data_IF_301379757732
#
_entry.id   IF_301379757732
#
_cell.length_a   1.000
_cell.length_b   1.000
_cell.length_c   1.000
_cell.angle_alpha   90.00
_cell.angle_beta   90.00
_cell.angle_gamma   90.00
#
_symmetry.space_group_name_H-M   'P 1'
#
loop_
_entity.id
_entity.type
_entity.pdbx_description
1 polymer ?
#
# COMPACT_ATOMS: atom_id res chain seq x y z
N UNK A 1 14.66 29.46 -5.37
CA UNK A 1 14.89 28.67 -4.56
C UNK A 1 13.26 27.54 -3.85
N UNK A 2 12.64 28.68 -4.04
CA UNK A 2 11.50 28.09 -3.42
C UNK A 2 10.56 26.94 -3.73
N UNK A 3 10.80 26.80 -5.66
CA UNK A 3 10.04 25.72 -6.39
C UNK A 3 10.82 24.15 -5.90
N UNK A 4 12.35 24.18 -5.66
CA UNK A 4 12.82 22.98 -5.35
C UNK A 4 11.92 22.44 -3.84
N UNK A 5 11.89 23.09 -3.09
CA UNK A 5 11.43 22.72 -1.48
C UNK A 5 9.91 21.98 -2.40
N UNK A 6 9.45 22.87 -2.87
CA UNK A 6 7.80 22.49 -3.19
C UNK A 6 7.59 21.50 -3.77
N UNK A 7 8.41 21.17 -4.81
CA UNK A 7 8.82 19.78 -5.20
C UNK A 7 8.99 18.08 -4.62
N UNK A 8 9.81 18.84 -3.62
CA UNK A 8 10.62 18.08 -2.52
C UNK A 8 9.72 17.28 -1.94
N UNK A 9 8.46 17.96 -1.29
CA UNK A 9 7.38 17.67 -0.58
C UNK A 9 6.36 17.10 -1.38
N UNK A 10 5.83 17.29 -2.25
CA UNK A 10 5.08 17.36 -2.90
C UNK A 10 5.24 15.55 -3.41
N UNK A 11 6.10 15.39 -3.52
CA UNK A 11 6.70 13.81 -3.79
C UNK A 11 6.41 12.52 -2.61
N UNK A 12 6.13 12.95 -1.20
CA UNK A 12 5.82 12.54 -0.40
C UNK A 12 4.86 12.42 -0.06
N UNK A 13 3.71 12.60 -0.74
CA UNK A 13 1.81 13.05 -0.69
C UNK A 13 1.52 11.57 -1.06
N UNK A 14 1.68 10.72 -2.04
CA UNK A 14 1.35 9.53 -2.55
C UNK A 14 2.01 8.44 -1.82
N UNK A 15 3.06 8.61 -1.08
CA UNK A 15 3.88 7.40 -0.15
C UNK A 15 2.86 7.71 1.05
N UNK A 16 2.32 9.02 1.75
CA UNK A 16 1.87 9.15 3.06
C UNK A 16 1.11 8.80 2.87
N UNK A 17 -0.25 8.72 1.92
CA UNK A 17 -1.59 8.44 1.22
C UNK A 17 -1.32 6.78 1.67
N UNK A 18 -0.82 6.45 1.07
CA UNK A 18 -0.24 4.53 0.39
C UNK A 18 0.27 3.97 2.18
N UNK A 19 0.87 4.47 3.08
CA UNK A 19 1.63 4.39 4.59
C UNK A 19 -0.53 4.49 4.58
N UNK A 20 -0.70 5.47 4.73
CA UNK A 20 -1.88 5.82 5.83
C UNK A 20 -3.26 5.16 5.72
N UNK A 21 -3.37 4.59 4.45
CA UNK A 21 -4.33 3.99 3.94
C UNK A 21 -3.97 2.19 4.32
N UNK A 22 -2.61 1.91 3.94
CA UNK A 22 -2.39 0.17 4.33
C UNK A 22 -2.16 0.02 5.86
N UNK A 23 -2.07 0.95 6.83
CA UNK A 23 -2.20 1.42 7.99
C UNK A 23 -3.65 1.10 8.68
N UNK A 24 -5.12 2.05 7.99
CA UNK A 24 -6.39 1.92 8.04
C UNK A 24 -6.84 0.45 8.13
N UNK A 25 -6.36 0.30 6.75
CA UNK A 25 -6.55 -1.20 6.30
C UNK A 25 -6.14 -2.64 6.81
N UNK A 26 -5.06 -2.53 7.51
CA UNK A 26 -4.40 -3.61 8.56
C UNK A 26 -5.02 -3.67 9.58
N UNK A 27 -5.13 -2.22 10.27
CA UNK A 27 -6.11 -2.37 11.29
C UNK A 27 -7.77 -2.99 11.71
N UNK A 28 -8.36 -2.71 10.44
CA UNK A 28 -9.50 -3.15 9.84
C UNK A 28 -9.59 -4.17 9.14
N UNK A 29 -8.82 -5.00 8.75
CA UNK A 29 -8.01 -6.52 9.04
C UNK A 29 -8.17 -7.29 9.87
N UNK A 30 -7.42 -6.81 11.03
CA UNK A 30 -6.87 -7.72 11.79
C UNK A 30 -8.27 -7.93 12.96
N UNK A 31 -9.13 -6.34 13.06
CA UNK A 31 -10.33 -5.65 13.89
C UNK A 31 -11.40 -7.05 13.31
N UNK A 32 -11.48 -7.40 12.33
CA UNK A 32 -12.40 -7.93 11.33
C UNK A 32 -13.92 -7.21 11.65
N UNK A 33 -13.65 -6.01 11.55
CA UNK A 33 -14.92 -5.27 11.14
C UNK A 33 -15.66 -5.31 10.24
N UNK A 34 -17.20 -5.01 10.52
CA UNK A 34 -18.28 -4.97 9.78
C UNK A 34 -18.14 -4.88 8.72
N UNK A 35 -17.65 -3.93 8.01
CA UNK A 35 -17.57 -3.69 7.07
C UNK A 35 -16.61 -5.02 6.31
N UNK A 36 -15.33 -5.60 6.71
CA UNK A 36 -14.61 -6.27 6.50
C UNK A 36 -15.10 -7.65 6.10
N UNK A 37 -15.59 -7.84 7.27
CA UNK A 37 -16.64 -8.95 7.15
C UNK A 37 -17.98 -8.88 6.07
N UNK A 38 -18.51 -8.22 5.58
CA UNK A 38 -19.72 -8.44 4.57
C UNK A 38 -18.89 -8.18 2.94
N UNK A 39 -17.59 -7.39 2.85
CA UNK A 39 -16.63 -7.76 1.51
C UNK A 39 -16.11 -8.91 1.75
N UNK A 40 -15.20 -9.85 2.67
CA UNK A 40 -15.06 -10.95 2.47
C UNK A 40 -16.17 -12.08 2.28
N UNK A 41 -17.42 -11.90 3.05
CA UNK A 41 -18.27 -12.60 2.27
C UNK A 41 -18.68 -12.51 1.05
N UNK A 42 -19.41 -11.15 0.84
CA UNK A 42 -19.06 -10.95 -1.03
C UNK A 42 -18.18 -11.92 -2.05
N UNK A 43 -17.25 -11.60 -1.89
CA UNK A 43 -16.10 -12.22 -2.19
C UNK A 43 -15.85 -13.53 -1.90
N UNK A 44 -16.45 -14.01 -1.30
CA UNK A 44 -16.59 -15.47 -0.85
C UNK A 44 -15.02 -15.93 -0.25
N UNK A 45 -14.48 -15.58 0.70
CA UNK A 45 -13.16 -14.85 1.19
C UNK A 45 -13.57 -15.91 2.72
N UNK A 46 -12.54 -16.67 3.09
CA UNK A 46 -12.91 -17.29 4.49
C UNK A 46 -11.98 -16.09 5.38
N UNK A 47 -12.75 -15.83 6.72
CA UNK A 47 -12.24 -14.54 7.39
C UNK A 47 -11.15 -15.22 8.53
N UNK A 48 -10.28 -15.75 7.84
CA UNK A 48 -8.88 -16.19 8.43
C UNK A 48 -7.83 -15.29 7.37
N UNK A 49 -8.14 -15.20 6.36
CA UNK A 49 -7.94 -14.53 5.16
C UNK A 49 -7.48 -13.22 5.69
N UNK A 50 -8.63 -12.33 6.50
CA UNK A 50 -8.52 -11.30 6.40
C UNK A 50 -7.13 -10.99 7.40
N UNK A 51 -7.17 -11.86 8.57
CA UNK A 51 -5.94 -11.89 9.73
C UNK A 51 -4.86 -11.72 8.55
N UNK A 52 -4.67 -12.99 7.81
CA UNK A 52 -3.16 -12.60 6.49
C UNK A 52 -2.97 -11.35 6.33
N UNK A 53 -4.08 -11.21 5.81
CA UNK A 53 -4.19 -9.85 5.04
C UNK A 53 -3.53 -8.52 5.89
N UNK A 54 -4.47 -8.28 7.06
CA UNK A 54 -4.03 -7.48 8.44
C UNK A 54 -2.60 -7.45 8.65
N UNK A 55 -2.15 -8.68 9.29
CA UNK A 55 -0.70 -9.04 9.26
C UNK A 55 0.37 -9.07 8.68
N UNK A 56 -0.33 -9.01 6.80
CA UNK A 56 0.92 -8.89 5.58
C UNK A 56 1.31 -7.03 5.46
N UNK A 57 -0.37 -6.60 5.70
CA UNK A 57 -0.07 -5.05 5.62
C UNK A 57 0.69 -4.17 6.90
N UNK A 58 1.03 -4.73 7.97
CA UNK A 58 1.58 -4.30 9.31
C UNK A 58 2.88 -4.80 8.92
N UNK A 59 3.52 -6.34 8.49
CA UNK A 59 4.71 -5.88 8.20
C UNK A 59 5.36 -5.03 6.96
N UNK A 60 4.62 -5.13 6.00
CA UNK A 60 5.13 -4.05 5.07
C UNK A 60 5.40 -2.50 5.86
N UNK A 61 4.60 -2.05 6.42
CA UNK A 61 4.30 -0.93 6.92
C UNK A 61 5.60 -0.66 8.27
N UNK A 62 5.99 -2.10 8.44
CA UNK A 62 6.98 -1.85 9.17
C UNK A 62 8.46 -2.24 8.68
N UNK A 63 8.29 -2.77 7.32
CA UNK A 63 9.65 -2.76 6.41
C UNK A 63 9.59 -1.22 6.03
N UNK A 64 8.55 -0.49 5.84
CA UNK A 64 9.01 0.67 4.75
C UNK A 64 9.50 1.81 6.08
N UNK A 65 9.09 1.48 7.24
CA UNK A 65 9.06 2.62 8.05
C UNK A 65 10.37 2.17 8.52
N UNK A 66 11.15 1.27 8.74
CA UNK A 66 12.28 1.30 9.35
C UNK A 66 13.17 1.59 8.35
N UNK A 67 14.66 2.01 8.73
CA UNK A 67 15.49 2.53 8.03
C UNK A 67 16.53 1.61 7.38
N UNK A 68 17.57 1.77 6.54
CA UNK A 68 18.32 0.53 6.31
C UNK A 68 18.34 -0.38 5.59
N UNK A 69 17.20 -0.99 5.18
CA UNK A 69 16.69 -1.93 4.86
C UNK A 69 16.19 -2.00 3.41
N UNK A 70 16.99 -1.92 2.47
CA UNK A 70 16.71 -1.44 1.08
C UNK A 70 15.50 -2.84 0.38
N UNK A 71 16.44 -4.12 0.76
CA UNK A 71 15.66 -5.60 -0.05
C UNK A 71 14.31 -5.84 0.78
N UNK A 72 13.98 -5.14 2.17
CA UNK A 72 12.77 -5.92 2.99
C UNK A 72 11.70 -4.68 2.26
N UNK A 73 12.14 -3.46 2.20
CA UNK A 73 11.34 -2.72 1.33
C UNK A 73 10.51 -3.05 -0.10
N UNK A 74 11.49 -3.73 -0.65
CA UNK A 74 10.86 -4.17 -2.01
C UNK A 74 10.41 -4.44 -1.65
N UNK A 75 10.31 -5.96 -0.96
CA UNK A 75 9.26 -6.99 -0.87
C UNK A 75 8.09 -6.42 -0.28
N UNK A 76 8.19 -5.66 0.90
CA UNK A 76 7.21 -4.88 1.10
C UNK A 76 5.50 -4.17 -0.05
N UNK A 77 6.96 -3.36 -0.51
CA UNK A 77 5.93 -3.04 -1.86
C UNK A 77 5.52 -3.83 -2.95
N UNK A 78 5.99 -5.00 -2.89
CA UNK A 78 5.98 -6.33 -3.70
C UNK A 78 4.55 -6.77 -3.06
N UNK A 79 4.33 -6.89 -2.00
CA UNK A 79 3.63 -7.46 -1.13
C UNK A 79 2.18 -6.58 -1.46
N UNK A 80 2.00 -5.17 -0.87
CA UNK A 80 1.27 -4.57 -1.31
C UNK A 80 0.75 -4.12 -2.35
N UNK A 81 1.85 -4.40 -3.30
CA UNK A 81 0.95 -4.32 -4.73
C UNK A 81 -0.04 -5.33 -5.28
N UNK A 82 0.78 -6.95 -4.47
CA UNK A 82 -0.14 -8.15 -4.22
C UNK A 82 -1.52 -7.81 -3.86
N UNK A 83 -1.94 -7.34 -2.50
CA UNK A 83 -2.76 -7.50 -1.87
C UNK A 83 -3.99 -6.03 -2.35
N UNK A 84 -3.42 -5.06 -3.03
CA UNK A 84 -4.17 -4.20 -3.35
C UNK A 84 -4.67 -4.56 -4.91
N UNK A 85 -3.57 -4.90 -6.04
CA UNK A 85 -4.12 -5.76 -7.05
C UNK A 85 -4.61 -6.77 -6.94
N UNK A 86 -4.53 -7.64 -6.02
CA UNK A 86 -5.63 -8.73 -5.62
C UNK A 86 -6.79 -8.71 -5.25
N UNK A 87 -7.07 -7.36 -4.41
CA UNK A 87 -8.23 -6.70 -4.02
C UNK A 87 -9.00 -6.33 -5.53
N UNK A 88 -8.55 -5.55 -6.61
CA UNK A 88 -9.09 -4.77 -7.71
C UNK A 88 -9.52 -6.21 -8.43
N UNK A 89 -8.48 -7.50 -8.34
CA UNK A 89 -8.99 -8.33 -9.36
C UNK A 89 -10.29 -9.00 -8.96
N UNK A 90 -10.23 -9.10 -7.61
CA UNK A 90 -11.31 -10.01 -6.90
C UNK A 90 -12.71 -9.38 -6.86
N UNK A 91 -12.84 -7.99 -6.96
CA UNK A 91 -13.70 -7.13 -7.03
C UNK A 91 -14.23 -7.29 -8.84
N UNK A 92 -13.15 -7.40 -9.77
CA UNK A 92 -13.89 -7.41 -11.12
C UNK A 92 -14.17 -9.42 -11.62
N UNK A 93 -13.57 -9.59 -10.78
CA UNK A 93 -14.32 -10.90 -10.81
C UNK A 93 -15.54 -11.71 -10.21
N UNK A 94 -15.79 -11.14 -8.92
CA UNK A 94 -17.13 -10.87 -8.64
C UNK A 94 -18.45 -10.27 -9.57
N UNK A 95 -17.88 -9.36 -10.61
CA UNK A 95 -18.75 -8.82 -11.12
C UNK A 95 -19.19 -7.05 -10.87
N UNK A 96 -18.15 -6.84 -9.86
CA UNK A 96 -18.67 -5.57 -9.00
C UNK A 96 -18.25 -4.43 -9.97
N UNK A 97 -18.88 -3.35 -9.48
CA UNK A 97 -18.68 -1.43 -10.57
C UNK A 97 -17.37 -1.27 -10.77
N UNK A 98 -16.62 -0.22 -11.02
CA UNK A 98 -15.79 0.49 -10.50
C UNK A 98 -15.61 1.17 -8.84
N UNK A 99 -16.60 1.29 -8.93
CA UNK A 99 -16.99 1.97 -7.10
C UNK A 99 -16.23 0.77 -6.42
N UNK A 100 -15.78 -0.09 -6.57
CA UNK A 100 -14.72 -1.25 -5.42
C UNK A 100 -13.68 -1.69 -5.90
N UNK A 101 -13.69 -1.65 -7.35
CA UNK A 101 -12.05 -1.94 -7.80
C UNK A 101 -11.35 -0.59 -8.49
N UNK A 102 -11.66 0.62 -8.35
CA UNK A 102 -10.92 1.38 -8.90
C UNK A 102 -10.53 1.73 -7.71
N UNK A 103 -10.53 2.05 -6.18
CA UNK A 103 -9.55 2.41 -5.75
C UNK A 103 -8.28 1.19 -5.27
N UNK A 104 -8.74 0.49 -5.12
CA UNK A 104 -7.21 -0.73 -4.94
C UNK A 104 -6.74 -0.61 -6.18
N UNK A 105 -7.34 -0.34 -7.66
CA UNK A 105 -6.49 -0.51 -8.34
C UNK A 105 -5.42 0.61 -8.36
N UNK A 106 -5.88 1.91 -8.19
CA UNK A 106 -5.16 2.92 -8.11
C UNK A 106 -3.87 2.97 -6.88
N UNK A 107 -4.14 2.53 -5.63
CA UNK A 107 -3.21 2.20 -4.63
C UNK A 107 -1.97 1.28 -5.14
N UNK A 108 -2.58 -0.12 -6.32
CA UNK A 108 -1.46 -0.96 -6.70
C UNK A 108 -0.77 0.12 -7.58
N UNK A 109 -1.26 0.52 -8.54
CA UNK A 109 -0.74 1.77 -9.27
C UNK A 109 0.12 2.70 -8.85
N UNK A 110 0.14 3.08 -7.43
CA UNK A 110 0.70 4.16 -6.50
C UNK A 110 1.63 3.24 -5.57
N UNK A 111 1.98 2.01 -5.89
CA UNK A 111 3.12 0.84 -5.22
C UNK A 111 4.25 0.83 -5.60
N UNK A 112 3.53 0.69 -7.37
CA UNK A 112 4.48 0.31 -8.35
C UNK A 112 5.22 1.72 -8.98
N UNK A 113 4.71 2.75 -8.44
CA UNK A 113 5.16 4.57 -8.82
C UNK A 113 6.21 4.93 -8.10
N UNK A 114 5.27 4.71 -6.45
CA UNK A 114 6.51 4.92 -5.18
C UNK A 114 7.73 4.48 -5.30
N UNK A 115 8.06 3.30 -5.44
CA UNK A 115 8.95 1.79 -5.84
C UNK A 115 10.04 2.69 -6.87
N UNK A 116 9.72 2.41 -8.06
CA UNK A 116 9.91 3.35 -9.19
C UNK A 116 10.51 4.96 -9.29
N UNK A 117 10.02 5.44 -8.31
CA UNK A 117 10.44 7.46 -7.86
C UNK A 117 11.36 7.46 -6.93
N UNK A 118 11.13 6.46 -5.57
CA UNK A 118 12.21 6.72 -4.35
C UNK A 118 13.26 6.53 -4.59
N UNK A 119 14.49 7.69 -4.34
CA UNK A 119 15.50 7.47 -4.67
C UNK A 119 16.44 6.26 -3.71
N UNK A 120 17.06 5.50 -3.88
CA UNK A 120 17.44 3.47 -2.54
C UNK A 120 18.44 4.33 -1.87
N UNK A 121 19.19 5.47 -1.67
CA UNK A 121 20.51 5.89 -1.56
C UNK A 121 20.27 7.05 -0.66
N UNK A 122 20.34 6.96 0.47
CA UNK A 122 20.43 8.77 1.07
C UNK A 122 21.82 9.49 0.92
N UNK A 123 22.37 8.34 0.16
CA UNK A 123 23.83 9.25 -0.12
C UNK A 123 23.82 9.73 -1.53
N UNK A 124 22.56 9.62 -2.11
CA UNK A 124 22.35 10.52 -3.63
C UNK A 124 21.67 11.83 -3.09
N UNK A 125 21.19 11.93 -2.19
CA UNK A 125 20.56 13.18 -1.55
C UNK A 125 21.83 14.14 -0.96
N UNK A 126 23.30 13.45 -0.54
CA UNK A 126 24.23 14.28 -0.19
C UNK A 126 25.23 14.62 -1.22
N UNK A 127 25.07 14.08 -2.27
CA UNK A 127 25.93 14.76 -3.13
C UNK A 127 25.83 15.63 -4.20
N UNK A 128 24.42 16.36 -3.82
CA UNK A 128 24.10 17.62 -4.48
C UNK A 128 24.09 19.00 -3.52
N UNK A 129 24.79 19.02 -2.43
CA UNK A 129 25.72 19.77 -1.74
C UNK A 129 26.84 20.20 -2.10
#
# INVERSE_FOLDING_TARGET
>A
MRGKHLIGLARWVPVTALLAETAVGSYWDLARISYVRKVFDHLGYPMYFATILGAAKAAALAAILTPGHPRTKEWAYAGLFFIYGGAAASHIAAGDGPDKWATPTVFAACTFAVRSWLPQNAAALASHK
#
